data_IF_109637811255
#
_entry.id   IF_109637811255
#
_cell.length_a   1.000
_cell.length_b   1.000
_cell.length_c   1.000
_cell.angle_alpha   90.00
_cell.angle_beta   90.00
_cell.angle_gamma   90.00
#
_symmetry.space_group_name_H-M   'P 1'
#
loop_
_entity.id
_entity.type
_entity.pdbx_description
1 polymer ?
#
# COMPACT_ATOMS: atom_id res chain seq x y z
N UNK A 1 58.80 33.66 0.15
CA UNK A 1 58.24 32.03 0.37
C UNK A 1 56.59 31.94 0.77
N UNK A 2 55.55 31.47 0.64
CA UNK A 2 54.07 31.45 1.05
C UNK A 2 53.88 30.20 1.00
N UNK A 3 53.73 28.87 1.69
CA UNK A 3 53.37 27.77 2.13
C UNK A 3 51.71 27.89 1.73
N UNK A 4 51.26 27.19 0.60
CA UNK A 4 49.77 26.72 0.45
C UNK A 4 49.46 25.57 0.69
N UNK A 5 49.17 25.45 2.04
CA UNK A 5 48.43 24.00 2.53
C UNK A 5 47.54 24.09 1.97
N UNK A 6 46.68 23.20 0.99
CA UNK A 6 45.46 22.64 0.61
C UNK A 6 45.47 21.50 1.29
N UNK A 7 44.27 21.29 2.53
CA UNK A 7 43.54 20.57 3.75
C UNK A 7 42.71 19.53 2.82
N UNK A 8 42.62 19.10 1.98
CA UNK A 8 41.57 18.05 0.75
C UNK A 8 40.56 17.36 1.91
N UNK A 9 39.26 17.76 2.17
CA UNK A 9 38.84 16.55 3.41
C UNK A 9 37.81 16.08 2.48
N UNK A 10 38.44 15.14 2.21
CA UNK A 10 37.63 13.88 1.65
C UNK A 10 36.45 13.53 3.08
N UNK A 11 35.00 13.50 2.02
CA UNK A 11 34.02 13.65 3.09
C UNK A 11 33.26 12.07 2.17
N UNK A 12 33.56 11.27 2.95
CA UNK A 12 32.64 10.00 2.54
C UNK A 12 31.54 10.01 2.94
N UNK A 13 30.58 10.90 1.75
CA UNK A 13 29.48 9.95 2.31
C UNK A 13 28.98 8.52 1.81
N UNK A 14 29.03 8.09 3.06
CA UNK A 14 28.64 6.65 3.20
C UNK A 14 27.08 7.00 3.41
N UNK A 15 26.24 6.68 2.21
CA UNK A 15 25.24 6.59 2.14
C UNK A 15 24.35 5.34 2.27
N UNK A 16 24.11 4.94 3.71
CA UNK A 16 23.33 3.70 4.33
C UNK A 16 22.10 3.99 3.10
N UNK A 17 21.93 3.62 1.84
CA UNK A 17 20.63 3.10 1.77
C UNK A 17 20.02 1.90 2.36
N UNK A 18 19.41 2.63 3.81
CA UNK A 18 18.20 1.62 3.74
C UNK A 18 17.20 1.36 3.09
N UNK A 19 17.05 -0.03 2.82
CA UNK A 19 16.07 -0.72 1.48
C UNK A 19 14.53 0.06 2.08
N UNK A 20 14.27 0.78 1.43
CA UNK A 20 12.63 1.28 1.26
C UNK A 20 11.56 0.19 1.57
N UNK A 21 11.80 -0.36 2.63
CA UNK A 21 10.73 -1.36 2.99
C UNK A 21 9.38 -1.29 2.61
N UNK A 22 8.75 -1.77 1.11
CA UNK A 22 7.77 -1.26 0.74
C UNK A 22 6.62 -1.68 2.20
N UNK A 23 6.00 -0.86 2.34
CA UNK A 23 5.16 -0.60 3.34
C UNK A 23 3.79 -1.30 3.71
N UNK A 24 4.00 -3.21 4.36
CA UNK A 24 3.48 -4.15 3.70
C UNK A 24 2.83 -4.60 5.50
N UNK A 25 0.95 -4.78 5.10
CA UNK A 25 0.96 -4.97 6.15
C UNK A 25 -0.17 -6.53 6.04
N UNK A 26 -0.28 -7.10 7.09
CA UNK A 26 -1.86 -7.89 7.48
C UNK A 26 -3.11 -6.91 7.37
N UNK A 27 -3.90 -7.50 6.55
CA UNK A 27 -5.34 -6.78 6.45
C UNK A 27 -6.20 -7.64 6.43
N UNK A 28 -7.45 -7.15 6.53
CA UNK A 28 -8.71 -7.77 6.43
C UNK A 28 -9.55 -7.15 5.23
N UNK A 29 -9.59 -7.74 3.94
CA UNK A 29 -10.16 -7.07 2.75
C UNK A 29 -11.46 -7.60 2.50
N UNK A 30 -12.38 -6.97 1.98
CA UNK A 30 -13.45 -6.76 1.59
C UNK A 30 -14.02 -6.49 0.19
N UNK A 31 -14.65 -7.38 -0.87
CA UNK A 31 -14.59 -6.76 -2.51
C UNK A 31 -15.99 -6.91 -2.34
N UNK A 32 -16.91 -6.26 -2.83
CA UNK A 32 -18.10 -6.12 -3.33
C UNK A 32 -18.06 -5.69 -4.85
N UNK A 33 -18.58 -6.68 -5.36
CA UNK A 33 -18.95 -7.02 -7.02
C UNK A 33 -20.15 -5.65 -7.29
N UNK A 34 -20.54 -5.27 -8.70
CA UNK A 34 -21.41 -4.95 -9.40
C UNK A 34 -22.95 -5.59 -9.51
N UNK A 35 -22.86 -7.08 -9.02
CA UNK A 35 -23.72 -8.09 -8.91
C UNK A 35 -24.26 -8.67 -7.79
N UNK A 36 -23.60 -8.08 -6.47
CA UNK A 36 -24.11 -8.10 -5.27
C UNK A 36 -23.40 -9.09 -4.70
N UNK A 37 -22.20 -9.77 -5.63
CA UNK A 37 -21.45 -10.96 -4.83
C UNK A 37 -20.29 -10.15 -4.11
N UNK A 38 -20.05 -11.03 -3.02
CA UNK A 38 -19.08 -10.01 -1.67
C UNK A 38 -18.25 -11.30 -1.41
N UNK A 39 -16.69 -10.81 -1.04
CA UNK A 39 -16.07 -11.48 -0.62
C UNK A 39 -15.52 -10.79 0.16
N UNK A 40 -14.95 -11.32 1.12
CA UNK A 40 -14.25 -11.19 2.41
C UNK A 40 -13.35 -12.78 2.98
N UNK A 41 -12.29 -11.99 3.92
CA UNK A 41 -10.95 -12.82 4.18
C UNK A 41 -9.97 -11.92 4.30
N UNK A 42 -8.78 -12.49 5.06
CA UNK A 42 -7.59 -12.23 5.40
C UNK A 42 -6.81 -11.52 3.89
N UNK A 43 -6.02 -10.96 4.10
CA UNK A 43 -5.40 -10.30 2.93
C UNK A 43 -3.68 -9.48 3.04
N UNK A 44 -3.16 -9.20 2.14
CA UNK A 44 -1.92 -8.88 2.78
C UNK A 44 -1.68 -7.65 1.66
N UNK A 45 -1.68 -6.56 2.56
CA UNK A 45 -1.78 -5.24 1.72
C UNK A 45 -0.30 -4.44 1.79
N UNK A 46 0.22 -3.88 0.46
CA UNK A 46 1.69 -3.57 0.27
C UNK A 46 1.50 -2.19 -0.55
N UNK A 47 2.10 -1.46 0.02
CA UNK A 47 2.48 0.22 -0.52
C UNK A 47 4.03 0.34 -1.39
N UNK A 48 4.72 0.51 -2.01
CA UNK A 48 5.51 1.22 -2.94
C UNK A 48 5.64 2.23 -3.79
N UNK A 49 5.89 3.05 -3.63
CA UNK A 49 6.01 4.47 -3.97
C UNK A 49 4.55 4.59 -4.83
N UNK A 50 3.41 4.68 -3.92
CA UNK A 50 2.08 5.67 -4.23
C UNK A 50 1.63 3.95 -4.74
N UNK A 51 2.26 2.89 -6.02
CA UNK A 51 1.26 2.06 -6.01
C UNK A 51 1.15 0.93 -5.02
N UNK A 52 0.17 0.23 -5.09
CA UNK A 52 -0.36 -0.41 -4.09
C UNK A 52 -1.20 -2.29 -4.78
N UNK A 53 -0.70 -3.17 -3.55
CA UNK A 53 -0.94 -4.12 -3.92
C UNK A 53 -1.96 -5.23 -2.84
N UNK A 54 -2.47 -5.63 -3.07
CA UNK A 54 -3.01 -6.50 -2.00
C UNK A 54 -2.93 -7.88 -2.76
N UNK A 55 -2.19 -8.93 -2.19
CA UNK A 55 -2.51 -10.01 -2.59
C UNK A 55 -2.82 -10.64 -1.30
N UNK A 56 -3.21 -12.47 -1.65
CA UNK A 56 -3.09 -13.49 -0.70
C UNK A 56 -4.66 -13.37 0.09
N UNK A 57 -5.83 -12.32 -1.06
CA UNK A 57 -7.40 -12.46 -0.85
C UNK A 57 -7.73 -13.16 -1.61
N UNK A 58 -8.52 -14.52 -1.11
CA UNK A 58 -9.36 -15.74 -1.44
C UNK A 58 -8.82 -15.95 -3.06
N UNK A 59 -7.68 -15.98 -2.84
CA UNK A 59 -6.60 -16.66 -4.73
C UNK A 59 -6.63 -15.73 -5.51
N UNK A 60 -7.28 -14.20 -5.29
CA UNK A 60 -6.85 -13.14 -6.27
C UNK A 60 -5.56 -12.67 -5.89
N UNK A 61 -5.00 -11.81 -6.24
CA UNK A 61 -4.17 -10.43 -6.72
C UNK A 61 -4.92 -9.35 -7.09
N UNK A 62 -4.81 -7.87 -6.79
CA UNK A 62 -4.88 -6.95 -7.29
C UNK A 62 -3.73 -5.91 -7.36
N UNK A 63 -3.97 -4.99 -8.54
CA UNK A 63 -2.59 -3.62 -8.67
C UNK A 63 -3.32 -2.51 -8.75
N UNK A 64 -2.99 -1.65 -8.03
CA UNK A 64 -3.45 -0.13 -8.16
C UNK A 64 -2.43 0.84 -8.37
N UNK A 65 -1.25 0.95 -9.55
CA UNK A 65 -0.60 1.79 -9.83
C UNK A 65 -0.86 2.99 -9.77
N UNK A 66 -0.01 4.02 -8.90
CA UNK A 66 -0.10 5.17 -8.77
C UNK A 66 -0.78 6.43 -10.43
N UNK A 67 -0.22 5.80 -11.48
CA UNK A 67 -0.22 6.43 -12.71
C UNK A 67 -1.75 6.27 -12.92
N UNK A 68 -2.60 5.21 -12.69
CA UNK A 68 -3.79 4.83 -12.88
C UNK A 68 -5.20 5.39 -11.54
N UNK A 69 -4.68 5.80 -11.23
CA UNK A 69 -5.56 6.48 -10.31
C UNK A 69 -6.33 7.91 -10.50
N UNK A 70 -7.87 7.80 -10.63
CA UNK A 70 -8.58 8.81 -11.08
C UNK A 70 -8.42 8.59 -13.05
N UNK A 71 -7.89 6.90 -13.76
CA UNK A 71 -8.27 7.17 -14.84
C UNK A 71 -9.05 5.50 -14.50
N UNK A 72 -8.62 4.62 -14.34
CA UNK A 72 -9.09 3.31 -14.30
C UNK A 72 -9.56 2.98 -12.68
N UNK A 73 -9.52 3.37 -11.75
CA UNK A 73 -10.03 3.08 -10.25
C UNK A 73 -9.76 4.80 -9.84
N UNK A 74 -10.81 4.80 -8.62
CA UNK A 74 -10.34 5.57 -7.11
C UNK A 74 -9.88 5.24 -6.46
N UNK A 75 -9.63 5.96 -5.39
CA UNK A 75 -8.85 5.38 -4.19
C UNK A 75 -9.50 7.25 -3.52
N UNK A 76 -9.87 6.08 -1.95
CA UNK A 76 -10.16 6.85 -1.18
C UNK A 76 -9.68 6.28 0.18
N UNK A 77 -8.59 6.97 1.14
CA UNK A 77 -8.13 7.01 1.98
C UNK A 77 -9.00 7.25 3.34
N UNK A 78 -9.12 5.90 4.47
CA UNK A 78 -10.51 6.87 5.01
C UNK A 78 -9.73 6.28 6.77
N UNK A 79 -9.68 7.66 7.45
CA UNK A 79 -9.09 7.62 8.81
C UNK A 79 -10.07 6.28 9.79
N UNK A 80 -8.80 5.98 10.66
CA UNK A 80 -8.89 4.66 11.40
C UNK A 80 -9.18 3.42 10.50
N UNK A 81 -9.55 3.31 9.26
CA UNK A 81 -9.28 2.21 8.43
C UNK A 81 -8.28 2.15 7.44
N UNK A 82 -8.35 1.45 6.49
CA UNK A 82 -7.45 0.95 5.00
C UNK A 82 -8.21 1.66 4.15
N UNK A 83 -7.45 1.67 2.85
CA UNK A 83 -7.66 2.57 1.81
C UNK A 83 -8.95 1.46 1.56
N UNK A 84 -9.71 2.33 0.60
CA UNK A 84 -10.41 1.95 -0.38
C UNK A 84 -10.31 2.04 -2.07
N UNK A 85 -10.39 1.17 -2.60
CA UNK A 85 -10.24 1.40 -4.38
C UNK A 85 -11.71 0.81 -5.00
N UNK A 86 -12.47 1.51 -5.83
CA UNK A 86 -13.33 1.64 -6.51
C UNK A 86 -12.92 1.45 -8.42
N UNK A 87 -12.90 0.32 -9.10
CA UNK A 87 -12.70 0.14 -10.08
C UNK A 87 -14.30 0.03 -11.19
N UNK A 88 -14.62 0.03 -12.39
CA UNK A 88 -15.32 -0.88 -12.85
C UNK A 88 -15.63 -2.08 -12.54
N UNK A 89 -16.94 -2.55 -12.04
CA UNK A 89 -17.52 -3.97 -11.63
C UNK A 89 -17.08 -4.39 -10.63
N UNK A 90 -16.00 -3.56 -9.09
CA UNK A 90 -16.26 -3.81 -8.17
C UNK A 90 -15.25 -2.86 -7.39
N UNK A 91 -15.43 -3.03 -5.61
CA UNK A 91 -14.47 -2.47 -4.77
C UNK A 91 -14.57 -2.72 -3.74
N UNK A 92 -12.75 -2.81 -3.67
CA UNK A 92 -12.38 -3.38 -2.40
C UNK A 92 -11.64 -1.99 -1.74
N UNK A 93 -12.12 -2.84 -0.12
CA UNK A 93 -12.42 -2.24 0.91
C UNK A 93 -11.22 -2.81 2.22
N UNK A 94 -9.90 -2.42 2.15
CA UNK A 94 -9.10 -2.75 3.05
C UNK A 94 -9.13 -2.17 4.62
N UNK A 95 -9.27 -2.92 5.56
CA UNK A 95 -9.14 -2.59 7.20
C UNK A 95 -7.99 -3.34 7.78
N UNK A 96 -7.53 -2.42 8.71
CA UNK A 96 -5.83 -2.62 9.20
C UNK A 96 -6.48 -3.86 10.38
N UNK A 97 -7.50 -3.65 10.71
CA UNK A 97 -8.29 -4.85 11.93
C UNK A 97 -9.64 -5.29 11.19
N UNK A 98 -9.82 -6.39 11.57
CA UNK A 98 -11.52 -6.88 11.51
C UNK A 98 -12.49 -6.24 11.77
N UNK A 99 -13.46 -6.06 10.79
CA UNK A 99 -14.36 -4.95 11.28
C UNK A 99 -15.01 -5.77 12.24
N UNK A 100 -15.62 -5.03 13.54
CA UNK A 100 -16.35 -6.00 14.46
C UNK A 100 -17.63 -6.53 14.01
N UNK A 101 -18.56 -6.02 12.31
CA UNK A 101 -19.40 -6.91 11.72
C UNK A 101 -19.39 -7.95 11.75
N UNK A 102 -17.97 -8.39 11.52
CA UNK A 102 -17.78 -9.88 10.84
C UNK A 102 -17.31 -10.70 12.31
N UNK A 103 -17.75 -11.81 12.22
CA UNK A 103 -17.44 -13.24 13.09
C UNK A 103 -15.78 -12.95 13.33
N UNK A 104 -15.57 -12.51 15.08
CA UNK A 104 -13.95 -12.42 15.56
C UNK A 104 -13.58 -10.90 15.03
N UNK A 105 -14.34 -9.94 14.46
CA UNK A 105 -13.96 -8.66 14.40
C UNK A 105 -14.02 -8.11 16.10
N UNK A 106 -12.81 -7.27 16.36
CA UNK A 106 -12.57 -6.61 17.64
C UNK A 106 -13.08 -4.91 17.52
#
# INVERSE_FOLDING_TARGET
>A
MIRTTITALAIATSAIATPALADSAKAYCEMVRTNGEMLKGSCTWSQMQGNVYIDHFNHYAFAFPAAEEGKTYERTNREGAGPSFKRPGYVINVYWEKPVREPGGI
#
